data_IF_905987015690
#
_entry.id   IF_905987015690
#
_cell.length_a   1.000
_cell.length_b   1.000
_cell.length_c   1.000
_cell.angle_alpha   90.00
_cell.angle_beta   90.00
_cell.angle_gamma   90.00
#
_symmetry.space_group_name_H-M   'P 1'
#
loop_
_entity.id
_entity.type
_entity.pdbx_description
1 polymer ?
#
# COMPACT_ATOMS: atom_id res chain seq x y z
N UNK A 1 6.07 6.23 4.43
CA UNK A 1 5.59 4.88 4.14
C UNK A 1 4.68 4.88 2.91
N UNK A 2 4.04 3.75 2.65
CA UNK A 2 3.15 3.62 1.50
C UNK A 2 2.09 2.55 1.77
N UNK A 3 0.93 2.99 2.24
CA UNK A 3 -0.17 2.07 2.53
C UNK A 3 -0.51 1.22 1.32
N UNK A 4 0.00 1.62 0.16
CA UNK A 4 -0.24 0.89 -1.08
C UNK A 4 0.91 -0.06 -1.40
N UNK A 5 2.07 0.21 -0.79
CA UNK A 5 3.25 -0.61 -1.02
C UNK A 5 3.05 -2.01 -0.43
N UNK A 6 1.97 -2.19 0.32
CA UNK A 6 1.68 -3.48 0.93
C UNK A 6 0.26 -3.93 0.61
N UNK A 7 -0.62 -2.97 0.31
CA UNK A 7 -2.00 -3.26 -0.02
C UNK A 7 -2.09 -4.28 -1.16
N UNK A 8 -3.18 -5.04 -1.17
CA UNK A 8 -3.39 -6.05 -2.20
C UNK A 8 -3.67 -5.40 -3.56
N UNK A 9 -4.50 -4.36 -3.54
CA UNK A 9 -4.86 -3.65 -4.76
C UNK A 9 -5.43 -4.61 -5.81
#
# INVERSE_FOLDING_TARGET
QDVNTAVAW
#
